data_IF_232761414788
#
_entry.id   IF_232761414788
#
_cell.length_a   1.000
_cell.length_b   1.000
_cell.length_c   1.000
_cell.angle_alpha   90.00
_cell.angle_beta   90.00
_cell.angle_gamma   90.00
#
_symmetry.space_group_name_H-M   'P 1'
#
loop_
_entity.id
_entity.type
_entity.pdbx_description
1 polymer ?
#
# COMPACT_ATOMS: atom_id res chain seq x y z
N UNK A 1 13.17 13.93 1.95
CA UNK A 1 13.18 12.50 2.13
C UNK A 1 12.46 11.53 3.29
N UNK A 2 12.50 12.19 4.35
CA UNK A 2 11.62 12.17 5.63
C UNK A 2 10.18 11.76 4.90
N UNK A 3 9.53 12.84 4.42
CA UNK A 3 8.45 12.83 4.19
C UNK A 3 8.14 11.47 3.11
N UNK A 4 8.69 11.95 1.94
CA UNK A 4 9.04 10.27 0.85
C UNK A 4 9.10 8.94 1.74
N UNK A 5 9.44 8.79 2.79
CA UNK A 5 9.46 7.80 3.88
C UNK A 5 8.45 7.68 4.41
N UNK A 6 7.71 8.76 4.78
CA UNK A 6 6.45 8.84 5.14
C UNK A 6 5.02 8.42 4.47
N UNK A 7 5.28 8.93 3.01
CA UNK A 7 4.45 8.59 1.85
C UNK A 7 4.49 6.86 1.70
N UNK A 8 5.98 6.54 1.63
CA UNK A 8 5.73 5.05 1.31
C UNK A 8 5.64 3.58 2.28
N UNK A 9 5.81 4.28 3.67
CA UNK A 9 5.95 3.13 4.68
C UNK A 9 5.72 3.53 6.22
N UNK A 10 6.16 4.91 6.28
CA UNK A 10 5.22 5.60 7.31
C UNK A 10 3.95 5.81 7.66
N UNK A 11 3.53 7.13 8.44
CA UNK A 11 2.47 7.22 9.13
C UNK A 11 1.02 7.03 7.81
N UNK A 12 1.42 7.82 6.15
CA UNK A 12 0.22 7.64 5.42
C UNK A 12 1.02 6.79 4.30
N UNK A 13 1.91 5.70 4.67
CA UNK A 13 2.90 4.56 3.90
C UNK A 13 1.69 3.98 3.17
N UNK A 14 2.16 4.17 1.77
CA UNK A 14 0.83 2.87 0.74
C UNK A 14 1.75 1.48 1.17
N UNK A 15 2.70 1.16 1.34
CA UNK A 15 3.34 -0.09 1.72
C UNK A 15 2.57 -0.55 2.70
N UNK A 16 2.64 0.10 3.81
CA UNK A 16 2.43 -0.04 5.32
C UNK A 16 1.10 0.06 5.19
N UNK A 17 0.32 0.37 4.72
CA UNK A 17 -1.43 0.26 4.99
C UNK A 17 -1.71 -0.96 3.97
N UNK A 18 -1.20 -1.33 2.79
CA UNK A 18 -1.68 -2.49 1.69
C UNK A 18 -0.50 -2.71 0.95
N UNK A 19 0.38 -3.81 2.09
CA UNK A 19 1.62 -4.52 1.89
C UNK A 19 1.83 -5.59 0.44
N UNK A 20 0.40 -5.48 -0.04
CA UNK A 20 0.56 -6.48 -1.19
C UNK A 20 0.94 -5.51 -2.55
N UNK A 21 0.51 -4.26 -2.32
CA UNK A 21 1.37 -3.51 -3.31
C UNK A 21 3.13 -3.40 -3.55
N UNK A 22 3.65 -4.17 -2.86
CA UNK A 22 4.85 -4.26 -3.25
C UNK A 22 5.10 -5.51 -4.26
N UNK A 23 4.26 -6.26 -4.36
CA UNK A 23 4.01 -7.55 -5.41
C UNK A 23 3.91 -6.97 -6.70
N UNK A 24 3.38 -5.49 -6.53
CA UNK A 24 3.63 -4.50 -8.18
C UNK A 24 4.91 -4.31 -8.50
N UNK A 25 5.53 -4.33 -7.57
CA UNK A 25 6.94 -3.97 -8.18
C UNK A 25 7.95 -4.87 -8.80
N UNK A 26 7.59 -5.97 -8.54
CA UNK A 26 7.81 -7.48 -9.04
C UNK A 26 7.94 -7.06 -10.95
N UNK A 27 6.76 -6.53 -11.33
CA UNK A 27 6.53 -6.12 -12.98
C UNK A 27 7.58 -5.63 -13.63
N UNK A 28 8.79 -4.98 -12.88
CA UNK A 28 10.04 -4.87 -13.47
C UNK A 28 11.04 -6.33 -13.46
N UNK A 29 10.66 -6.79 -12.59
CA UNK A 29 11.47 -8.60 -12.71
C UNK A 29 12.00 -8.81 -14.42
N UNK A 30 12.45 -9.38 -15.08
CA UNK A 30 12.81 -10.26 -15.84
C UNK A 30 11.82 -11.56 -16.08
N UNK A 31 11.24 -11.96 -15.16
CA UNK A 31 10.56 -13.20 -15.12
C UNK A 31 8.92 -12.68 -15.73
N UNK A 32 8.46 -11.41 -14.71
CA UNK A 32 7.21 -11.24 -15.46
C UNK A 32 7.34 -10.33 -16.96
N UNK A 33 8.30 -9.56 -17.05
CA UNK A 33 8.42 -9.17 -18.31
C UNK A 33 8.62 -9.84 -19.91
N UNK A 34 8.69 -11.58 -19.11
CA UNK A 34 8.90 -12.64 -19.98
C UNK A 34 7.55 -13.27 -20.34
N UNK A 35 6.21 -12.79 -19.05
CA UNK A 35 5.24 -13.42 -19.17
C UNK A 35 4.42 -13.13 -20.49
N UNK A 36 4.81 -12.05 -21.43
CA UNK A 36 4.42 -11.48 -21.86
C UNK A 36 2.69 -10.91 -22.14
N UNK A 37 2.42 -10.87 -20.19
CA UNK A 37 1.06 -10.56 -20.38
C UNK A 37 0.33 -8.64 -20.74
N UNK A 38 -0.48 -9.08 -21.38
CA UNK A 38 -1.33 -7.76 -22.31
C UNK A 38 -1.19 -6.95 -21.40
N UNK A 39 -1.17 -6.45 -20.01
CA UNK A 39 -1.25 -5.86 -18.81
C UNK A 39 0.07 -5.07 -18.77
N UNK A 40 1.18 -5.46 -19.05
CA UNK A 40 2.77 -5.11 -19.13
C UNK A 40 2.48 -3.98 -18.48
N UNK A 41 1.80 -3.43 -20.08
CA UNK A 41 2.35 -1.54 -20.57
C UNK A 41 1.42 -1.00 -19.98
N UNK A 42 0.30 -1.74 -19.21
CA UNK A 42 -0.71 -1.16 -18.20
C UNK A 42 0.36 -0.92 -16.93
N UNK A 43 0.98 -2.00 -16.57
CA UNK A 43 1.36 -1.82 -15.65
C UNK A 43 2.98 -0.66 -15.09
N UNK A 44 3.65 -0.71 -16.30
CA UNK A 44 4.37 0.35 -16.76
C UNK A 44 3.86 1.54 -16.98
N UNK A 45 2.52 2.01 -17.27
CA UNK A 45 2.25 3.49 -16.97
C UNK A 45 1.86 3.53 -15.74
N UNK A 46 0.99 2.80 -14.85
CA UNK A 46 0.40 2.94 -13.69
C UNK A 46 2.35 3.24 -12.69
N UNK A 47 3.08 2.61 -12.91
CA UNK A 47 4.03 2.71 -12.47
C UNK A 47 4.78 4.01 -12.57
N UNK A 48 4.75 4.86 -14.13
CA UNK A 48 4.96 6.20 -14.14
C UNK A 48 3.98 7.19 -13.40
N UNK A 49 2.88 6.93 -13.72
CA UNK A 49 1.83 7.90 -13.25
C UNK A 49 1.93 8.02 -11.87
N UNK A 50 2.49 6.99 -11.16
CA UNK A 50 2.31 6.92 -9.83
C UNK A 50 3.75 7.71 -9.34
N UNK A 51 4.54 7.55 -9.83
CA UNK A 51 5.83 8.66 -9.94
C UNK A 51 5.56 10.26 -10.01
N UNK A 52 4.95 10.32 -11.27
CA UNK A 52 4.84 11.49 -11.71
C UNK A 52 3.43 12.28 -10.26
N UNK A 53 2.60 11.79 -9.78
CA UNK A 53 1.99 11.55 -8.84
C UNK A 53 2.51 12.22 -7.67
N UNK A 54 3.18 11.39 -7.31
CA UNK A 54 3.96 11.03 -6.22
C UNK A 54 5.21 12.82 -6.40
N UNK A 55 5.68 12.52 -7.05
CA UNK A 55 6.69 13.43 -6.84
C UNK A 55 5.98 14.81 -7.36
N UNK A 56 5.21 14.99 -7.81
CA UNK A 56 4.65 16.43 -7.97
C UNK A 56 3.81 16.60 -6.44
N UNK A 57 3.42 15.88 -5.74
CA UNK A 57 2.99 15.60 -5.02
C UNK A 57 3.70 16.32 -4.14
N UNK A 58 5.04 15.71 -3.79
CA UNK A 58 6.12 16.28 -2.88
C UNK A 58 6.72 17.71 -3.04
N UNK A 59 6.50 18.15 -4.30
CA UNK A 59 6.79 19.61 -4.35
C UNK A 59 5.73 20.50 -3.40
N UNK A 60 4.13 20.21 -3.12
CA UNK A 60 3.73 20.94 -3.20
C UNK A 60 3.30 21.30 -1.61
N UNK A 61 4.33 21.41 -0.64
CA UNK A 61 4.64 21.16 0.42
C UNK A 61 2.99 22.16 1.18
N UNK A 62 2.77 23.57 0.78
CA UNK A 62 1.85 24.27 1.56
C UNK A 62 0.50 23.97 1.33
N UNK A 63 0.28 22.81 0.87
CA UNK A 63 -1.36 21.72 0.47
C UNK A 63 -1.35 21.01 0.67
N UNK A 64 -0.36 20.23 1.77
CA UNK A 64 -0.49 18.62 2.08
C UNK A 64 -1.64 18.53 3.18
N UNK A 65 -2.06 19.17 3.46
CA UNK A 65 -3.43 19.04 4.68
C UNK A 65 -4.71 20.04 3.85
N UNK A 66 -5.52 19.25 3.05
CA UNK A 66 -6.83 20.02 2.60
C UNK A 66 -7.74 19.39 4.23
N UNK A 67 -7.25 20.03 5.49
CA UNK A 67 -8.08 20.72 6.55
C UNK A 67 -8.75 18.87 6.96
N UNK A 68 -7.93 18.10 7.20
CA UNK A 68 -8.88 16.96 7.48
C UNK A 68 -8.17 15.76 7.92
N UNK A 69 -8.29 14.62 9.04
CA UNK A 69 -7.70 13.29 9.40
C UNK A 69 -8.25 12.25 7.78
N UNK A 70 -7.26 11.54 7.35
CA UNK A 70 -7.26 10.46 6.35
C UNK A 70 -6.78 9.11 7.21
N UNK A 71 -6.90 8.00 6.62
CA UNK A 71 -6.01 6.69 7.07
C UNK A 71 -4.42 6.52 5.81
N UNK A 72 -4.96 7.58 4.54
CA UNK A 72 -3.86 7.35 3.58
C UNK A 72 -3.56 8.01 3.10
N UNK A 73 -2.73 8.47 1.68
CA UNK A 73 -2.50 9.46 0.90
C UNK A 73 -3.38 10.04 0.07
N UNK A 74 -4.47 10.64 0.44
CA UNK A 74 -5.68 11.27 -0.04
C UNK A 74 -5.23 11.49 -1.98
N UNK A 75 -3.99 11.72 -2.22
CA UNK A 75 -3.45 11.90 -3.30
C UNK A 75 -3.36 10.68 -4.55
N UNK A 76 -2.71 9.68 -3.59
CA UNK A 76 -2.81 8.34 -4.50
C UNK A 76 -4.02 7.06 -4.04
N UNK A 77 -4.79 7.88 -3.59
CA UNK A 77 -6.48 6.85 -3.30
C UNK A 77 -6.69 6.53 -4.64
N UNK A 78 -7.14 7.66 -5.61
CA UNK A 78 -7.51 6.75 -6.97
C UNK A 78 -6.77 6.20 -7.77
N UNK A 79 -5.38 5.91 -7.43
CA UNK A 79 -4.70 5.50 -8.54
C UNK A 79 -4.75 3.97 -8.04
N UNK A 80 -5.49 3.84 -6.53
CA UNK A 80 -5.39 1.86 -6.13
C UNK A 80 -6.35 0.92 -7.75
N UNK A 81 -7.43 1.45 -8.03
CA UNK A 81 -7.63 0.43 -9.50
C UNK A 81 -6.79 -0.17 -10.29
N UNK A 82 -5.92 1.15 -10.39
CA UNK A 82 -4.97 0.94 -11.02
C UNK A 82 -3.54 0.13 -10.64
N UNK A 83 -3.07 0.23 -9.54
CA UNK A 83 -2.43 -0.64 -8.86
C UNK A 83 -2.99 -2.00 -8.59
N UNK A 84 -4.12 -1.97 -8.34
CA UNK A 84 -4.69 -3.49 -8.40
C UNK A 84 -4.90 -3.96 -9.84
N UNK A 85 -4.94 -3.38 -10.72
CA UNK A 85 -4.63 -4.27 -12.46
C UNK A 85 -2.80 -4.32 -12.36
N UNK A 86 -2.08 -3.79 -12.41
CA UNK A 86 -0.71 -3.36 -12.31
C UNK A 86 -0.58 -4.94 -11.51
N UNK A 87 -0.85 -5.51 -10.69
CA UNK A 87 -0.39 -6.46 -9.90
C UNK A 87 -0.81 -7.86 -10.63
N UNK A 88 -1.51 -7.99 -11.69
CA UNK A 88 -2.20 -8.86 -12.52
C UNK A 88 -1.21 -9.88 -12.94
N UNK A 89 -0.13 -9.14 -13.65
CA UNK A 89 1.03 -9.54 -14.26
C UNK A 89 1.99 -10.51 -13.13
N UNK A 90 2.59 -9.85 -12.09
CA UNK A 90 3.45 -10.43 -11.16
C UNK A 90 2.82 -11.26 -10.24
N UNK A 91 1.49 -11.28 -10.46
CA UNK A 91 0.75 -12.94 -9.59
C UNK A 91 0.29 -13.77 -10.42
N UNK A 92 0.42 -13.56 -11.65
CA UNK A 92 0.49 -14.49 -12.89
C UNK A 92 1.64 -15.42 -12.77
N UNK A 93 2.77 -14.85 -12.67
CA UNK A 93 4.29 -15.06 -13.18
C UNK A 93 4.78 -15.96 -11.76
N UNK A 94 3.72 -15.73 -10.41
CA UNK A 94 4.13 -16.16 -8.76
C UNK A 94 3.44 -17.51 -9.02
N UNK A 95 2.29 -17.65 -9.67
CA UNK A 95 1.33 -18.67 -9.92
C UNK A 95 1.96 -20.14 -10.65
N UNK A 96 2.87 -19.46 -11.66
CA UNK A 96 4.04 -20.48 -12.59
C UNK A 96 5.15 -20.74 -11.36
N UNK A 97 5.29 -20.51 -10.54
CA UNK A 97 6.50 -20.69 -9.55
C UNK A 97 5.85 -21.54 -8.27
N UNK A 98 4.52 -21.56 -8.09
CA UNK A 98 3.91 -22.39 -7.19
C UNK A 98 3.63 -23.59 -7.80
N UNK A 99 3.71 -24.02 -8.78
CA UNK A 99 3.95 -25.18 -9.84
C UNK A 99 5.79 -25.60 -9.12
N UNK A 100 6.81 -25.02 -8.96
CA UNK A 100 8.14 -24.91 -9.08
C UNK A 100 8.62 -24.98 -7.45
N UNK A 101 7.88 -24.52 -6.65
CA UNK A 101 8.14 -24.22 -5.28
C UNK A 101 6.94 -24.57 -4.52
N UNK A 102 7.55 -24.92 -3.28
CA UNK A 102 6.63 -25.48 -2.14
C UNK A 102 5.26 -24.36 -1.73
N UNK A 103 4.00 -24.62 -2.63
CA UNK A 103 2.47 -24.30 -2.27
C UNK A 103 2.77 -24.00 -0.69
N UNK A 104 3.19 -24.27 0.39
CA UNK A 104 3.16 -23.34 1.64
C UNK A 104 3.74 -22.53 2.02
N UNK A 105 5.20 -22.37 0.66
CA UNK A 105 5.47 -21.03 1.27
C UNK A 105 4.75 -19.43 0.57
N UNK A 106 4.16 -19.96 -0.29
CA UNK A 106 3.61 -19.23 -1.47
C UNK A 106 2.03 -18.56 -0.16
N UNK A 107 1.30 -19.44 0.03
CA UNK A 107 0.35 -19.64 1.60
C UNK A 107 0.47 -18.75 2.58
N UNK A 108 2.22 -18.98 2.97
CA UNK A 108 2.59 -18.38 4.27
C UNK A 108 2.59 -16.90 3.95
N UNK A 109 3.35 -16.72 2.82
CA UNK A 109 3.24 -15.09 2.10
C UNK A 109 1.85 -14.45 1.74
N UNK A 110 0.80 -14.99 1.67
CA UNK A 110 -0.38 -14.57 1.09
C UNK A 110 -1.26 -14.37 2.63
N UNK A 111 -0.92 -15.11 3.47
CA UNK A 111 -1.21 -15.15 5.27
C UNK A 111 -0.54 -14.14 5.70
N UNK A 112 0.84 -13.69 5.72
CA UNK A 112 1.17 -12.55 6.08
C UNK A 112 0.90 -11.30 5.63
N UNK A 113 0.69 -10.79 4.49
CA UNK A 113 -0.04 -10.13 3.70
C UNK A 113 -1.39 -9.85 3.78
N UNK A 114 -1.92 -10.75 4.11
CA UNK A 114 -3.42 -10.63 4.96
C UNK A 114 -3.76 -10.26 5.97
N UNK A 115 -2.87 -11.14 7.21
CA UNK A 115 -2.58 -10.40 8.47
C UNK A 115 -2.29 -9.11 8.66
N UNK A 116 -0.90 -8.54 7.87
CA UNK A 116 -0.37 -7.04 7.70
C UNK A 116 -1.78 -6.23 7.51
N UNK A 117 -2.58 -6.58 6.28
CA UNK A 117 -3.49 -5.73 5.58
C UNK A 117 -4.22 -5.25 6.65
N UNK A 118 -5.30 -6.99 7.60
CA UNK A 118 -6.09 -6.87 8.19
C UNK A 118 -5.70 -6.04 9.52
N UNK A 119 -4.31 -5.83 9.96
CA UNK A 119 -3.66 -5.65 11.32
C UNK A 119 -4.18 -3.71 10.80
N UNK A 120 -3.44 -4.00 10.14
CA UNK A 120 -3.41 -1.90 9.55
C UNK A 120 -4.84 -1.26 9.42
N UNK A 121 -5.77 -2.00 9.01
CA UNK A 121 -7.88 -1.76 8.97
C UNK A 121 -7.67 -1.68 10.62
N UNK A 122 -7.53 -3.09 11.58
CA UNK A 122 -8.10 -3.37 12.59
C UNK A 122 -7.79 -2.31 13.78
N UNK A 123 -6.49 -1.70 13.63
CA UNK A 123 -6.08 -1.42 15.26
C UNK A 123 -6.33 0.06 15.16
N UNK A 124 -6.58 1.07 14.07
CA UNK A 124 -6.88 2.39 13.82
C UNK A 124 -8.42 2.30 14.33
N UNK A 125 -9.58 1.47 13.74
CA UNK A 125 -10.78 1.17 14.34
C UNK A 125 -10.69 0.95 16.15
N UNK A 126 -9.86 -0.14 16.15
CA UNK A 126 -10.13 -0.98 17.74
C UNK A 126 -9.76 0.70 18.64
N UNK A 127 -9.08 1.17 18.26
CA UNK A 127 -8.15 2.61 19.15
C UNK A 127 -9.54 3.80 19.02
N UNK A 128 -10.09 4.07 17.57
CA UNK A 128 -11.27 4.96 18.12
C UNK A 128 -12.92 4.52 18.52
N UNK A 129 -12.90 3.34 18.20
CA UNK A 129 -13.58 2.22 19.57
C UNK A 129 -13.72 2.58 21.06
N UNK A 130 -12.39 2.07 21.16
CA UNK A 130 -12.10 2.73 22.45
C UNK A 130 -11.89 4.01 23.14
N UNK A 131 -11.73 5.18 22.28
CA UNK A 131 -11.78 6.38 22.76
C UNK A 131 -12.83 6.76 22.51
N UNK A 132 -13.49 7.12 21.23
CA UNK A 132 -15.11 7.23 21.27
C UNK A 132 -15.61 6.13 20.73
N UNK A 133 -16.41 5.26 21.84
CA UNK A 133 -17.85 4.67 21.24
C UNK A 133 -19.26 5.12 20.51
N UNK A 134 -18.59 6.04 19.36
CA UNK A 134 -19.22 6.43 18.75
C UNK A 134 -19.34 5.27 16.85
N UNK A 135 -20.04 5.27 16.07
CA UNK A 135 -19.81 4.45 15.02
C UNK A 135 -17.98 4.64 14.52
N UNK A 136 -17.31 3.62 14.34
CA UNK A 136 -15.96 3.79 13.50
C UNK A 136 -16.08 4.29 12.53
N UNK A 137 -14.70 5.37 12.56
CA UNK A 137 -14.71 6.56 11.51
C UNK A 137 -13.38 5.71 10.89
N UNK A 138 -13.65 5.27 9.15
CA UNK A 138 -13.17 5.38 8.66
C UNK A 138 -11.63 6.48 8.12
N UNK A 139 -11.99 7.43 8.26
CA UNK A 139 -11.00 8.67 8.20
C UNK A 139 -10.36 8.81 9.56
N UNK A 140 -9.44 8.33 10.02
CA UNK A 140 -8.77 8.57 11.21
C UNK A 140 -7.21 8.51 11.20
N UNK A 141 -6.53 8.47 11.74
CA UNK A 141 -5.09 8.72 11.64
C UNK A 141 -4.70 6.79 11.58
N UNK A 142 -3.96 6.92 10.76
CA UNK A 142 -3.46 5.46 10.22
C UNK A 142 -2.41 4.53 11.51
N UNK A 143 -2.62 3.27 11.57
CA UNK A 143 -1.78 2.61 12.54
C UNK A 143 -0.60 2.45 12.81
N UNK A 144 0.29 3.17 11.98
CA UNK A 144 1.65 3.21 12.17
C UNK A 144 1.85 4.44 12.88
N UNK A 145 0.73 6.01 12.82
CA UNK A 145 0.45 7.08 13.63
C UNK A 145 0.31 6.89 15.00
N UNK A 146 -0.93 5.89 15.29
CA UNK A 146 -1.26 5.58 16.46
C UNK A 146 -0.38 4.75 17.43
N UNK A 147 0.63 3.92 16.62
CA UNK A 147 1.47 3.39 17.21
C UNK A 147 2.58 4.25 17.80
N UNK A 148 3.22 4.94 17.20
CA UNK A 148 3.99 6.07 17.22
C UNK A 148 3.30 6.95 18.81
N UNK A 149 2.23 7.50 18.86
CA UNK A 149 1.69 8.16 19.72
C UNK A 149 1.49 7.02 20.77
N UNK A 150 1.16 5.92 20.59
CA UNK A 150 1.00 5.44 21.93
C UNK A 150 2.67 5.18 22.34
N UNK A 151 3.33 4.95 21.91
CA UNK A 151 5.18 4.88 21.76
C UNK A 151 5.81 6.01 22.64
N UNK A 152 5.23 6.81 22.60
CA UNK A 152 5.42 8.81 23.05
C UNK A 152 6.55 9.14 22.09
N UNK A 153 6.60 8.80 21.17
CA UNK A 153 7.24 9.36 19.85
C UNK A 153 6.89 10.67 18.78
N UNK A 154 5.53 10.24 19.07
CA UNK A 154 5.19 11.70 18.77
C UNK A 154 4.10 12.71 19.83
#
# INVERSE_FOLDING_TARGET
PVYLVHCLVGHHGIFSLSPIFLAGLLSVSRRVRRSESPLLGLAGWTGFLSVVVLGFYLTRTQNYNYGGLTCALRWALWLVPLWLLALVPPLDACGDLQQRQPRLRMLAISWALLALSVISAALPLIHTWLEYPGAPNPFQAPWLYRLMEDWGWI
#
